data_IF_305547746794
#
_entry.id   IF_305547746794
#
_cell.length_a   1.000
_cell.length_b   1.000
_cell.length_c   1.000
_cell.angle_alpha   90.00
_cell.angle_beta   90.00
_cell.angle_gamma   90.00
#
_symmetry.space_group_name_H-M   'P 1'
#
loop_
_entity.id
_entity.type
_entity.pdbx_description
1 polymer ?
#
# COMPACT_ATOMS: atom_id res chain seq x y z
N UNK A 1 -2.99 -3.12 -15.58
CA UNK A 1 -4.81 -3.27 -16.29
C UNK A 1 -5.38 -2.37 -15.29
N UNK A 2 -6.68 -1.56 -16.35
CA UNK A 2 -7.27 -0.40 -15.65
C UNK A 2 -8.35 -0.64 -14.38
N UNK A 3 -8.96 -0.48 -13.09
CA UNK A 3 -9.69 -0.53 -12.81
C UNK A 3 -11.28 -0.72 -13.42
N UNK A 4 -11.53 0.64 -14.36
CA UNK A 4 -12.78 -0.26 -14.80
C UNK A 4 -13.26 -1.29 -15.66
N UNK A 5 -11.62 -1.78 -16.40
CA UNK A 5 -12.05 -3.23 -17.49
C UNK A 5 -11.93 -4.10 -15.99
N UNK A 6 -11.63 -3.89 -14.84
CA UNK A 6 -11.63 -5.40 -14.21
C UNK A 6 -12.61 -5.21 -13.48
N UNK A 7 -13.24 -4.26 -13.38
CA UNK A 7 -15.13 -3.84 -12.82
C UNK A 7 -16.09 -4.58 -13.90
N UNK A 8 -15.50 -4.18 -15.08
CA UNK A 8 -16.83 -4.99 -16.47
C UNK A 8 -16.40 -6.21 -16.70
N UNK A 9 -15.69 -6.76 -16.07
CA UNK A 9 -14.98 -8.42 -16.24
C UNK A 9 -15.34 -8.96 -14.87
N UNK A 10 -15.45 -8.67 -13.49
CA UNK A 10 -15.27 -9.31 -12.30
C UNK A 10 -16.35 -8.77 -11.23
N UNK A 11 -17.18 -7.43 -11.85
CA UNK A 11 -18.16 -6.70 -11.06
C UNK A 11 -17.39 -6.32 -9.81
N UNK A 12 -17.79 -6.57 -8.73
CA UNK A 12 -17.60 -5.80 -7.26
C UNK A 12 -16.00 -6.55 -7.31
N UNK A 13 -15.24 -5.33 -7.01
CA UNK A 13 -13.48 -5.74 -6.74
C UNK A 13 -13.10 -5.95 -5.31
N UNK A 14 -12.32 -6.94 -4.89
CA UNK A 14 -12.19 -7.08 -3.58
C UNK A 14 -10.84 -6.00 -3.45
N UNK A 15 -10.64 -5.44 -2.57
CA UNK A 15 -9.63 -4.30 -2.36
C UNK A 15 -8.39 -5.16 -0.43
N UNK A 16 -7.45 -5.69 -0.98
CA UNK A 16 -6.39 -5.72 0.23
C UNK A 16 -6.23 -4.98 0.60
N UNK A 17 -6.36 -5.18 2.24
CA UNK A 17 -5.29 -4.29 2.91
C UNK A 17 -4.05 -4.37 3.34
N UNK A 18 -3.12 -3.60 2.98
CA UNK A 18 -1.48 -4.20 3.51
C UNK A 18 -0.90 -2.80 4.05
N UNK A 19 -1.29 -3.02 5.83
CA UNK A 19 -0.68 -2.05 6.66
C UNK A 19 0.67 -2.13 6.48
N UNK A 20 1.74 -1.24 6.21
CA UNK A 20 3.05 -1.21 6.66
C UNK A 20 3.31 -0.73 8.06
N UNK A 21 2.84 -1.06 9.04
CA UNK A 21 3.02 -0.20 10.11
C UNK A 21 3.67 -0.69 11.41
N UNK A 22 4.87 -0.21 11.70
CA UNK A 22 5.65 -1.19 12.57
C UNK A 22 4.96 -1.33 13.95
N UNK A 23 5.48 -2.31 14.61
CA UNK A 23 5.26 -2.78 16.29
C UNK A 23 6.63 -2.48 16.95
N UNK A 24 7.75 -2.64 16.49
CA UNK A 24 8.92 -1.88 16.69
C UNK A 24 10.35 -1.33 16.21
N UNK A 25 10.48 -0.30 15.99
CA UNK A 25 11.48 0.13 15.24
C UNK A 25 13.04 0.15 15.83
N UNK A 26 13.98 -0.69 14.81
CA UNK A 26 14.99 -1.04 14.31
C UNK A 26 15.83 -0.62 13.65
N UNK A 27 16.89 -0.56 12.93
CA UNK A 27 17.24 -0.17 11.43
C UNK A 27 17.73 -2.04 10.65
N UNK A 28 17.68 -2.80 11.34
CA UNK A 28 17.22 -4.13 10.99
C UNK A 28 15.56 -4.29 11.03
N UNK A 29 15.09 -3.67 11.45
CA UNK A 29 13.45 -3.98 10.98
C UNK A 29 13.33 -3.67 9.94
N UNK A 30 13.54 -2.77 9.20
CA UNK A 30 12.90 -2.20 8.02
C UNK A 30 12.82 -3.45 7.13
N UNK A 31 13.91 -3.91 6.60
CA UNK A 31 13.62 -4.97 5.86
C UNK A 31 12.99 -6.28 5.99
N UNK A 32 12.97 -6.57 7.82
CA UNK A 32 11.59 -7.47 8.21
C UNK A 32 10.04 -6.78 7.69
N UNK A 33 9.86 -5.64 7.96
CA UNK A 33 8.59 -5.44 7.90
C UNK A 33 8.48 -4.69 6.38
N UNK A 34 9.44 -5.13 5.52
CA UNK A 34 9.26 -5.08 3.78
C UNK A 34 8.53 -6.84 3.56
N UNK A 35 9.95 -7.54 4.38
CA UNK A 35 9.24 -8.96 3.92
C UNK A 35 7.80 -9.35 4.19
N UNK A 36 7.73 -9.03 5.40
CA UNK A 36 5.87 -9.21 6.05
C UNK A 36 5.14 -8.20 5.05
N UNK A 37 5.01 -7.79 5.22
CA UNK A 37 4.23 -7.10 4.01
C UNK A 37 4.31 -7.33 2.72
N UNK A 38 5.45 -8.22 1.94
CA UNK A 38 4.90 -8.35 0.61
C UNK A 38 4.58 -9.84 1.12
N UNK A 39 4.99 -10.80 1.90
CA UNK A 39 4.14 -12.06 2.38
C UNK A 39 2.54 -11.74 2.37
N UNK A 40 2.28 -11.02 3.50
CA UNK A 40 0.89 -10.28 3.63
C UNK A 40 0.16 -9.98 2.12
N UNK A 41 1.25 -9.19 1.50
CA UNK A 41 0.21 -9.02 0.41
C UNK A 41 0.23 -10.38 -0.93
N UNK A 42 1.18 -11.31 -0.94
CA UNK A 42 1.16 -12.47 -1.70
C UNK A 42 -0.28 -13.10 -1.12
N UNK A 43 -0.15 -13.23 0.10
CA UNK A 43 -1.23 -14.14 0.85
C UNK A 43 -2.73 -13.53 0.27
N UNK A 44 -2.65 -12.11 -0.04
CA UNK A 44 -4.02 -11.70 -0.47
C UNK A 44 -4.37 -11.63 -1.47
N UNK A 45 -3.46 -11.75 -2.11
CA UNK A 45 -3.10 -12.15 -3.95
C UNK A 45 -4.04 -13.61 -4.49
N UNK A 46 -3.19 -14.41 -3.45
CA UNK A 46 -3.93 -16.00 -3.41
C UNK A 46 -5.32 -16.04 -2.71
N UNK A 47 -5.88 -15.14 -1.82
CA UNK A 47 -7.39 -15.36 -1.21
C UNK A 47 -8.33 -14.52 -2.57
N UNK A 48 -7.53 -14.34 -3.83
CA UNK A 48 -8.50 -13.53 -4.47
C UNK A 48 -8.72 -11.85 -4.83
N UNK A 49 -7.34 -10.97 -3.99
CA UNK A 49 -7.74 -9.36 -4.15
C UNK A 49 -7.51 -8.75 -5.44
N UNK A 50 -8.32 -8.24 -5.91
CA UNK A 50 -8.13 -7.48 -6.77
C UNK A 50 -7.34 -6.33 -7.44
N UNK A 51 -7.18 -5.71 -5.84
CA UNK A 51 -6.52 -4.04 -6.17
C UNK A 51 -5.69 -4.20 -4.76
N UNK A 52 -4.74 -3.88 -4.25
CA UNK A 52 -4.06 -4.27 -3.00
C UNK A 52 -3.98 -2.45 -2.51
N UNK A 53 -4.61 -2.52 -1.05
CA UNK A 53 -4.16 -0.83 -0.51
C UNK A 53 -3.12 -0.74 0.25
N UNK A 54 -2.13 0.03 0.01
CA UNK A 54 -0.82 -0.19 1.08
C UNK A 54 -0.66 1.15 1.75
N UNK A 55 -0.65 1.14 3.17
CA UNK A 55 -1.07 2.10 3.87
C UNK A 55 0.07 2.23 4.64
N UNK A 56 1.06 3.73 4.40
CA UNK A 56 1.94 3.66 5.96
C UNK A 56 2.00 3.85 7.57
N UNK A 57 0.74 4.81 7.11
CA UNK A 57 0.19 5.71 8.55
C UNK A 57 -1.03 5.00 9.34
N UNK A 58 -1.01 4.87 10.41
CA UNK A 58 -2.59 4.36 11.29
C UNK A 58 -3.19 5.64 11.15
N UNK A 59 -4.58 5.09 10.66
CA UNK A 59 -5.66 6.55 11.31
C UNK A 59 -6.47 5.58 12.28
N UNK A 60 -5.82 4.70 13.14
CA UNK A 60 -6.79 4.49 14.40
C UNK A 60 -7.09 5.30 15.31
N UNK A 61 -7.72 5.38 15.80
CA UNK A 61 -7.77 6.02 17.12
C UNK A 61 -6.52 5.88 18.07
N UNK A 62 -5.84 7.27 18.46
CA UNK A 62 -4.60 7.51 19.17
C UNK A 62 -3.37 7.10 18.05
N UNK A 63 -3.50 6.78 17.36
CA UNK A 63 -2.01 6.35 16.27
C UNK A 63 -1.72 8.12 16.40
N UNK A 64 -0.20 8.23 16.15
CA UNK A 64 0.90 9.26 16.08
C UNK A 64 0.86 9.82 14.91
N UNK A 65 0.44 10.83 14.38
CA UNK A 65 0.96 11.27 12.64
C UNK A 65 2.37 10.85 12.40
N UNK A 66 2.55 10.12 11.53
CA UNK A 66 4.22 9.99 10.84
C UNK A 66 4.66 10.87 9.96
N UNK A 67 5.72 11.45 9.94
CA UNK A 67 6.27 12.50 8.96
C UNK A 67 6.27 11.86 7.97
N UNK A 68 5.98 12.89 6.53
CA UNK A 68 6.94 12.62 5.54
C UNK A 68 7.72 11.56 4.48
N UNK A 69 8.63 11.77 5.19
CA UNK A 69 9.85 10.94 4.94
C UNK A 69 9.43 9.75 5.85
N UNK A 70 9.31 9.71 7.16
CA UNK A 70 8.77 7.78 7.56
C UNK A 70 7.65 7.30 6.58
N UNK A 71 6.86 8.24 6.04
CA UNK A 71 5.84 7.27 5.78
C UNK A 71 6.24 6.92 4.12
N UNK A 72 6.56 7.28 3.46
CA UNK A 72 7.54 7.20 2.08
C UNK A 72 8.77 5.68 2.24
N UNK A 73 9.43 6.57 3.43
CA UNK A 73 10.37 5.31 3.41
C UNK A 73 9.76 3.65 3.88
N UNK A 74 8.42 3.76 4.61
CA UNK A 74 7.76 2.38 4.80
C UNK A 74 6.94 2.23 3.72
N UNK A 75 6.28 3.03 2.88
CA UNK A 75 5.26 2.38 1.64
C UNK A 75 6.07 2.62 0.01
N UNK A 76 7.49 3.23 -0.07
CA UNK A 76 8.07 2.96 -1.29
C UNK A 76 8.57 1.71 -1.74
N UNK A 77 9.34 0.90 -0.59
CA UNK A 77 9.68 -0.14 -0.87
C UNK A 77 8.70 -1.25 -1.24
N UNK A 78 7.83 -1.41 -0.39
CA UNK A 78 7.02 -2.13 -0.05
C UNK A 78 6.30 -2.64 -1.63
N UNK A 79 5.83 -1.06 -1.86
CA UNK A 79 5.13 -0.89 -3.37
C UNK A 79 6.05 -1.60 -4.43
N UNK A 80 7.18 -1.09 -4.61
CA UNK A 80 8.20 -1.71 -5.49
C UNK A 80 8.48 -2.90 -5.28
N UNK A 81 8.56 -3.84 -4.49
CA UNK A 81 8.70 -4.85 -4.19
C UNK A 81 7.36 -5.95 -4.87
N UNK A 82 6.26 -5.26 -4.44
CA UNK A 82 4.57 -5.93 -5.08
C UNK A 82 4.93 -5.59 -6.32
N UNK A 83 5.26 -4.98 -6.61
CA UNK A 83 4.98 -4.71 -8.55
C UNK A 83 6.14 -5.46 -8.89
N UNK A 84 7.15 -6.19 -8.49
CA UNK A 84 7.91 -6.93 -8.94
C UNK A 84 7.50 -7.82 -9.39
N UNK A 85 6.22 -8.71 -8.04
CA UNK A 85 5.65 -9.75 -8.77
C UNK A 85 4.40 -10.05 -8.84
N UNK A 86 3.33 -8.72 -9.04
CA UNK A 86 2.22 -8.45 -9.38
C UNK A 86 1.98 -7.35 -10.08
N UNK A 87 1.01 -7.91 -11.24
CA UNK A 87 0.71 -6.94 -12.30
C UNK A 87 -0.44 -5.99 -12.23
N UNK A 88 -1.23 -6.44 -10.86
CA UNK A 88 -2.46 -5.59 -10.51
C UNK A 88 -2.50 -4.31 -9.75
N UNK A 89 -3.42 -3.68 -9.86
CA UNK A 89 -3.62 -2.32 -9.29
C UNK A 89 -3.24 -1.93 -8.17
N UNK A 90 -2.31 -1.03 -7.71
CA UNK A 90 -2.01 -1.00 -6.48
C UNK A 90 -2.63 0.66 -5.79
N UNK A 91 -3.02 0.59 -4.50
CA UNK A 91 -3.71 1.90 -4.18
C UNK A 91 -3.08 2.47 -3.29
N UNK A 92 -2.31 3.47 -2.86
CA UNK A 92 -1.66 4.34 -1.39
C UNK A 92 -2.88 4.72 -0.98
N UNK A 93 -2.76 4.76 0.28
CA UNK A 93 -3.44 4.62 1.28
C UNK A 93 -2.61 5.98 2.07
N UNK A 94 -3.07 7.29 1.88
CA UNK A 94 -2.38 8.31 2.51
C UNK A 94 -2.98 9.71 2.15
N UNK A 95 -3.03 10.38 2.80
CA UNK A 95 -3.38 11.99 2.97
C UNK A 95 -2.95 12.95 2.32
N UNK A 96 -1.17 12.75 2.26
CA UNK A 96 -0.04 13.21 1.56
C UNK A 96 -0.11 13.45 0.52
N UNK A 97 0.04 14.70 -0.51
CA UNK A 97 0.22 14.78 -1.83
C UNK A 97 1.57 14.20 -2.18
N UNK A 98 2.58 14.58 -1.42
CA UNK A 98 3.88 14.18 -1.63
C UNK A 98 4.20 12.32 -1.34
N UNK A 99 3.52 11.95 -0.59
CA UNK A 99 3.50 10.39 -0.10
C UNK A 99 2.49 9.27 -1.49
N UNK A 100 1.73 10.18 -1.96
CA UNK A 100 1.24 9.41 -3.52
C UNK A 100 2.19 10.00 -4.48
N UNK A 101 2.91 11.09 -4.61
CA UNK A 101 3.41 11.55 -5.86
C UNK A 101 4.56 10.24 -5.77
N UNK A 102 5.58 9.90 -4.94
CA UNK A 102 6.47 9.43 -4.81
C UNK A 102 5.86 7.83 -4.64
N UNK A 103 4.55 7.11 -4.15
CA UNK A 103 4.48 6.21 -4.42
C UNK A 103 3.79 5.80 -5.95
N UNK A 104 2.72 6.86 -6.83
CA UNK A 104 3.09 6.73 -8.23
C UNK A 104 4.52 6.64 -9.18
N UNK A 105 5.51 7.14 -8.48
CA UNK A 105 6.70 6.75 -9.10
C UNK A 105 7.25 5.51 -8.86
N UNK A 106 6.73 4.24 -7.54
CA UNK A 106 7.28 3.25 -7.08
C UNK A 106 6.50 2.56 -7.60
N UNK A 107 5.07 2.96 -8.48
CA UNK A 107 4.37 1.33 -9.21
C UNK A 107 3.03 1.20 -8.86
N UNK A 108 2.55 2.74 -7.85
CA UNK A 108 1.15 2.79 -7.72
C UNK A 108 0.22 3.36 -8.65
N UNK A 109 -0.77 2.92 -8.93
CA UNK A 109 -1.81 3.64 -9.92
C UNK A 109 -3.10 4.09 -9.47
N UNK A 110 -3.67 3.86 -8.04
CA UNK A 110 -4.83 4.77 -7.32
C UNK A 110 -4.18 5.48 -5.74
N UNK A 111 -4.83 6.69 -5.43
CA UNK A 111 -4.70 7.25 -4.63
C UNK A 111 -6.14 7.45 -3.52
N UNK A 112 -5.70 6.51 -2.71
CA UNK A 112 -6.90 6.41 -1.55
C UNK A 112 -6.75 7.44 -0.60
N UNK A 113 -7.16 8.51 -0.91
CA UNK A 113 -7.39 9.67 0.16
C UNK A 113 -8.55 9.62 0.82
N UNK A 114 -8.27 9.66 2.38
CA UNK A 114 -9.44 9.75 3.25
C UNK A 114 -10.42 11.13 3.20
N UNK A 115 -9.21 12.27 3.13
CA UNK A 115 -9.54 13.12 3.52
C UNK A 115 -10.97 14.08 2.17
N UNK A 116 -10.81 13.04 0.71
CA UNK A 116 -11.37 13.62 -0.01
C UNK A 116 -11.34 14.83 -1.13
N UNK A 117 -9.84 15.02 -0.52
CA UNK A 117 -9.36 16.64 -1.50
C UNK A 117 -9.42 17.84 -0.53
#
# INVERSE_FOLDING_TARGET
>A
MSLLRLHAERGALIMGVVNVTPDSFSDGGRFVEVAAALDHARELIAAGADVLDVGGESTRPGAHPVTLGEEIDRVVPVIQAITAEWDGPISIDTLKPEVAEEAFKAGASVWNDVTAL
#
